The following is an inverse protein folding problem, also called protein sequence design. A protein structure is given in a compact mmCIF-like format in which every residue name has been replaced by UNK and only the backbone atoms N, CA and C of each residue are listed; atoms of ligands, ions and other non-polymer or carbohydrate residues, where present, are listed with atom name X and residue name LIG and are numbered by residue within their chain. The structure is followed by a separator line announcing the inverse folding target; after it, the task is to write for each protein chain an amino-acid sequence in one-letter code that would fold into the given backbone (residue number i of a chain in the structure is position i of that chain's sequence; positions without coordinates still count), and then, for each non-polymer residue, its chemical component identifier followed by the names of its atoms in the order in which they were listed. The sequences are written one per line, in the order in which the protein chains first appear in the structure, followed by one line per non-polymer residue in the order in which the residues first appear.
data_IF_923548796592
#
_entry.id   IF_923548796592
#
_cell.length_a   1.000
_cell.length_b   1.000
_cell.length_c   1.000
_cell.angle_alpha   90.00
_cell.angle_beta   90.00
_cell.angle_gamma   90.00
#
_symmetry.space_group_name_H-M   'P 1'
#
loop_
_entity.id
_entity.type
_entity.pdbx_description
1 polymer ?
#
# COMPACT_ATOMS: atom_id res chain seq x y z
N UNK A 1 -6.77 24.78 40.09
CA UNK A 1 -7.01 24.08 38.58
C UNK A 1 -6.10 24.98 38.29
N UNK A 2 -5.34 23.97 37.34
CA UNK A 2 -4.33 25.11 36.10
C UNK A 2 -5.41 24.73 34.68
N UNK A 3 -5.96 26.16 34.59
CA UNK A 3 -6.52 26.06 32.96
C UNK A 3 -5.31 25.91 32.28
N UNK A 4 -5.07 24.67 30.88
CA UNK A 4 -5.02 24.48 29.91
C UNK A 4 -5.40 25.53 29.25
N UNK A 5 -4.75 27.05 28.66
CA UNK A 5 -5.33 27.65 27.69
C UNK A 5 -4.35 26.75 26.13
N UNK A 6 -5.42 26.10 25.36
CA UNK A 6 -4.94 25.87 24.28
C UNK A 6 -4.63 27.24 23.47
N UNK A 7 -3.55 27.74 23.00
CA UNK A 7 -3.10 28.39 22.60
C UNK A 7 -3.12 27.40 21.17
N UNK A 8 -4.35 28.39 20.51
CA UNK A 8 -4.83 28.16 19.18
C UNK A 8 -4.28 29.69 18.12
N UNK A 9 -3.17 29.17 17.53
CA UNK A 9 -2.09 29.52 16.95
C UNK A 9 -2.80 29.38 15.46
N UNK A 10 -3.57 30.16 15.17
CA UNK A 10 -4.98 30.14 14.03
C UNK A 10 -4.27 31.15 12.91
N UNK A 11 -3.07 31.75 13.44
CA UNK A 11 -3.01 33.18 12.79
C UNK A 11 -1.88 32.63 11.32
N UNK A 12 -0.86 31.73 11.58
CA UNK A 12 0.34 31.08 10.34
C UNK A 12 0.26 29.08 10.70
N UNK A 13 -1.14 29.38 10.04
CA UNK A 13 -0.69 27.61 9.80
C UNK A 13 0.28 27.08 8.93
N UNK A 14 1.20 27.88 9.61
CA UNK A 14 2.44 27.01 7.91
C UNK A 14 2.48 25.33 7.41
N UNK A 15 2.35 24.82 8.58
CA UNK A 15 2.04 23.21 8.37
C UNK A 15 0.99 22.49 7.60
N UNK A 16 -0.05 23.25 7.29
CA UNK A 16 -1.26 22.75 6.37
C UNK A 16 -1.06 23.18 5.13
N UNK A 17 -0.92 21.96 3.74
CA UNK A 17 -0.51 22.14 2.76
C UNK A 17 -2.08 22.11 1.90
N UNK A 18 -2.71 23.51 1.92
CA UNK A 18 -4.29 23.61 1.59
C UNK A 18 -3.96 23.18 -0.18
N UNK A 19 -2.96 23.77 -0.83
CA UNK A 19 -2.41 23.99 -2.51
C UNK A 19 -2.40 22.73 -3.28
N UNK A 20 -2.37 21.26 -2.15
CA UNK A 20 -2.40 19.70 -3.12
C UNK A 20 -3.52 19.75 -3.82
N UNK A 21 -2.51 19.23 -4.85
CA UNK A 21 -2.57 18.62 -6.27
C UNK A 21 -2.96 17.26 -6.53
N UNK A 22 -3.74 16.82 -7.46
CA UNK A 22 -4.01 15.60 -8.10
C UNK A 22 -2.93 14.55 -8.34
N UNK A 23 -1.80 14.74 -7.42
CA UNK A 23 -0.72 13.98 -7.36
C UNK A 23 -0.95 12.94 -6.22
N UNK A 24 -0.20 11.46 -7.22
CA UNK A 24 0.16 10.20 -6.58
C UNK A 24 1.46 10.09 -6.29
N UNK A 25 2.47 10.02 -4.58
CA UNK A 25 2.94 9.63 -5.19
C UNK A 25 3.52 7.99 -4.41
N UNK A 26 4.14 7.06 -5.20
CA UNK A 26 4.52 5.80 -5.25
C UNK A 26 6.05 5.43 -4.92
N UNK A 27 5.79 5.68 -3.60
CA UNK A 27 7.41 4.94 -2.78
C UNK A 27 7.69 4.03 -2.40
N UNK A 28 8.32 2.99 -2.98
CA UNK A 28 8.65 1.77 -3.33
C UNK A 28 9.87 1.11 -3.81
N UNK A 29 10.90 0.40 -3.17
CA UNK A 29 12.01 -0.02 -3.86
C UNK A 29 11.99 -1.30 -4.33
N UNK A 30 10.91 -1.75 -4.56
CA UNK A 30 10.46 -2.42 -5.86
C UNK A 30 9.85 -2.00 -7.47
N UNK A 31 10.80 -2.37 -8.28
CA UNK A 31 9.68 -2.17 -9.62
C UNK A 31 8.84 -2.63 -10.23
N UNK A 32 8.43 -4.03 -9.80
CA UNK A 32 7.52 -4.81 -10.20
C UNK A 32 6.14 -4.23 -9.55
N UNK A 33 6.40 -4.01 -8.25
CA UNK A 33 5.67 -3.72 -7.12
C UNK A 33 4.85 -1.85 -7.79
N UNK A 34 5.69 -1.18 -7.83
CA UNK A 34 5.81 0.16 -8.53
C UNK A 34 5.31 0.22 -10.19
N UNK A 35 5.53 -0.70 -10.94
CA UNK A 35 4.85 -0.77 -12.34
C UNK A 35 3.35 -1.32 -12.07
N UNK A 36 3.00 -2.05 -11.26
CA UNK A 36 1.92 -2.68 -10.91
C UNK A 36 1.26 -1.56 -10.67
N UNK A 37 1.30 -0.89 -9.65
CA UNK A 37 0.30 0.10 -8.99
C UNK A 37 0.14 1.12 -10.00
N UNK A 38 1.46 1.83 -10.42
CA UNK A 38 1.24 2.40 -11.51
C UNK A 38 0.48 2.69 -12.78
N UNK A 39 0.25 1.05 -13.22
CA UNK A 39 -0.48 1.13 -14.68
C UNK A 39 -1.69 0.39 -13.92
N UNK A 40 -1.88 0.09 -12.56
CA UNK A 40 -3.44 -0.01 -12.57
C UNK A 40 -3.92 1.24 -12.66
N UNK A 41 -3.38 2.25 -11.88
CA UNK A 41 -3.93 3.44 -12.25
C UNK A 41 -4.21 4.19 -12.78
N UNK A 42 -3.22 4.46 -13.64
CA UNK A 42 -3.03 4.91 -15.34
C UNK A 42 -3.78 4.57 -16.29
N UNK A 43 -4.82 2.98 -15.97
CA UNK A 43 -5.59 2.42 -16.77
C UNK A 43 -7.22 2.08 -16.18
N UNK A 44 -7.29 3.03 -15.13
CA UNK A 44 -8.44 3.25 -14.81
C UNK A 44 -8.80 4.88 -15.00
N UNK A 45 -9.86 4.66 -16.00
CA UNK A 45 -10.53 5.95 -16.77
C UNK A 45 -11.40 6.90 -15.74
N UNK A 46 -11.59 6.69 -14.34
CA UNK A 46 -12.12 7.49 -13.53
C UNK A 46 -10.71 8.13 -12.16
N UNK A 47 -9.53 7.78 -12.27
CA UNK A 47 -8.41 8.30 -12.08
C UNK A 47 -7.33 9.11 -13.39
N UNK A 48 -8.08 8.91 -14.51
CA UNK A 48 -7.85 10.08 -15.63
C UNK A 48 -7.62 11.58 -15.24
N UNK A 49 -5.94 12.14 -15.59
CA UNK A 49 -5.63 13.21 -14.98
C UNK A 49 -5.38 13.80 -13.24
N UNK A 50 -5.41 12.49 -12.94
CA UNK A 50 -4.02 12.41 -11.97
C UNK A 50 -2.64 12.04 -12.30
N UNK A 51 -2.16 13.26 -11.86
CA UNK A 51 -0.44 12.59 -12.10
C UNK A 51 0.49 11.69 -10.89
N UNK A 52 0.48 10.78 -11.81
CA UNK A 52 1.32 9.42 -11.53
C UNK A 52 3.29 9.95 -10.54
N UNK A 53 3.73 9.77 -9.88
CA UNK A 53 5.01 10.15 -9.81
C UNK A 53 5.59 9.06 -8.90
N UNK A 54 6.85 8.10 -9.73
CA UNK A 54 7.71 6.90 -9.35
C UNK A 54 8.70 7.33 -9.20
N UNK A 55 9.59 7.81 -7.72
CA UNK A 55 10.54 8.66 -8.01
C UNK A 55 11.78 7.00 -7.78
N UNK A 56 12.18 6.59 -8.89
CA UNK A 56 13.17 5.37 -9.10
C UNK A 56 14.13 5.62 -10.13
N UNK A 57 15.16 5.20 -9.53
CA UNK A 57 16.71 4.60 -10.28
C UNK A 57 17.33 3.73 -10.75
N UNK A 58 18.18 3.68 -11.79
CA UNK A 58 18.43 2.21 -11.86
C UNK A 58 19.09 1.21 -10.64
N UNK A 59 19.20 1.73 -9.44
CA UNK A 59 19.68 0.52 -8.39
C UNK A 59 18.93 1.66 -7.04
N UNK A 60 18.56 0.51 -5.95
CA UNK A 60 18.23 0.28 -4.84
C UNK A 60 18.90 2.22 -4.31
N UNK A 61 19.95 2.07 -4.12
CA UNK A 61 20.69 2.95 -3.23
C UNK A 61 20.36 4.27 -4.06
N UNK A 62 20.25 4.48 -5.44
CA UNK A 62 20.11 6.07 -6.22
C UNK A 62 19.00 5.90 -5.93
N UNK A 63 17.45 5.14 -6.35
CA UNK A 63 16.18 5.22 -5.61
C UNK A 63 16.26 5.78 -4.60
N UNK A 64 16.79 5.35 -3.37
CA UNK A 64 16.22 5.88 -2.10
C UNK A 64 16.58 7.41 -1.98
N UNK A 65 18.03 7.48 -2.99
CA UNK A 65 18.15 9.37 -2.94
C UNK A 65 17.08 10.05 -3.79
N UNK A 66 16.79 9.47 -4.54
CA UNK A 66 16.06 9.98 -5.51
C UNK A 66 14.60 10.09 -5.10
N UNK A 67 13.70 9.25 -3.77
CA UNK A 67 12.83 9.35 -3.04
C UNK A 67 13.44 10.77 -2.19
N UNK A 68 14.52 10.91 -1.38
CA UNK A 68 14.62 11.34 -0.35
C UNK A 68 15.20 13.15 -0.95
N UNK A 69 15.47 13.21 -1.80
CA UNK A 69 15.38 14.55 -2.44
C UNK A 69 13.72 15.18 -3.29
N UNK A 70 13.05 13.88 -3.71
CA UNK A 70 11.16 14.11 -3.97
C UNK A 70 10.54 14.21 -2.25
N UNK A 71 11.35 13.91 -1.14
CA UNK A 71 10.28 13.92 0.09
C UNK A 71 9.38 15.24 0.76
N UNK A 72 10.27 16.39 0.25
CA UNK A 72 9.51 17.66 0.27
C UNK A 72 8.41 17.82 -0.79
N UNK A 73 8.76 17.47 -2.01
CA UNK A 73 7.55 17.33 -2.84
C UNK A 73 6.26 17.02 -2.44
N UNK A 74 6.63 16.01 -2.13
CA UNK A 74 4.89 15.23 -1.48
C UNK A 74 4.13 15.71 -0.85
N UNK A 75 4.93 17.04 -0.47
CA UNK A 75 3.41 17.96 0.06
C UNK A 75 2.34 18.07 -0.52
N UNK A 76 2.31 18.72 -1.99
CA UNK A 76 1.53 18.56 -2.97
C UNK A 76 1.04 17.48 -3.30
N UNK A 77 1.09 16.25 -2.84
CA UNK A 77 0.42 15.67 -3.23
C UNK A 77 -1.29 15.58 -2.04
N UNK A 78 -1.92 14.75 -2.84
CA UNK A 78 -3.06 14.32 -2.09
C UNK A 78 -3.38 12.72 -1.66
N UNK A 79 -2.29 11.69 -2.44
CA UNK A 79 -2.22 10.88 -2.25
C UNK A 79 -0.54 10.04 -1.96
N UNK A 80 -0.41 9.70 -1.34
CA UNK A 80 1.23 8.84 -0.93
C UNK A 80 0.63 7.03 -0.95
N UNK A 81 1.54 6.17 -1.68
CA UNK A 81 1.61 4.92 -1.23
C UNK A 81 2.95 4.46 -1.22
N UNK A 82 2.84 3.90 0.13
CA UNK A 82 4.17 3.46 0.93
C UNK A 82 4.24 2.15 1.16
N UNK A 83 5.38 1.27 0.31
CA UNK A 83 5.79 -0.06 0.30
C UNK A 83 6.50 -0.11 1.61
N UNK A 84 5.80 -0.82 2.44
CA UNK A 84 6.10 -1.27 3.74
C UNK A 84 6.80 -2.47 4.30
N UNK A 85 6.71 -3.47 3.01
CA UNK A 85 7.22 -4.52 2.54
C UNK A 85 9.08 -5.01 4.01
N UNK A 86 8.49 -6.02 4.65
CA UNK A 86 9.65 -5.92 5.59
C UNK A 86 11.27 -6.20 4.81
N UNK A 87 10.94 -6.42 3.62
CA UNK A 87 12.78 -6.59 3.21
C UNK A 87 13.26 -4.88 2.97
N UNK A 88 12.74 -4.40 2.44
CA UNK A 88 12.96 -2.95 1.44
C UNK A 88 13.09 -2.20 3.10
N UNK A 89 12.01 -2.38 4.06
CA UNK A 89 11.88 -1.13 5.06
C UNK A 89 12.78 -0.55 5.99
N UNK A 90 14.16 -1.48 6.07
CA UNK A 90 14.95 -0.46 6.74
C UNK A 90 15.76 0.44 6.23
N UNK A 91 16.03 0.43 4.91
CA UNK A 91 16.25 1.07 3.63
C UNK A 91 15.31 2.73 3.74
N UNK A 92 13.73 2.02 3.77
CA UNK A 92 12.94 3.24 3.66
C UNK A 92 12.60 3.58 4.63
N UNK A 93 13.22 3.10 5.58
CA UNK A 93 13.22 4.08 7.51
C UNK A 93 13.13 5.35 7.31
N UNK A 94 14.32 6.14 6.96
CA UNK A 94 14.98 7.40 6.65
C UNK A 94 13.66 8.21 6.15
N UNK A 95 13.82 8.14 4.65
CA UNK A 95 12.90 8.96 3.74
C UNK A 95 11.45 8.60 4.16
N UNK A 96 10.77 7.44 4.34
CA UNK A 96 9.74 6.99 4.70
C UNK A 96 9.16 8.49 6.03
N UNK A 97 9.95 8.56 7.14
CA UNK A 97 9.60 9.07 8.07
C UNK A 97 9.88 10.71 8.20
N UNK A 98 10.58 11.19 7.09
CA UNK A 98 11.04 12.14 6.62
C UNK A 98 9.82 12.49 5.58
N UNK A 99 8.86 12.45 4.75
CA UNK A 99 7.99 12.30 4.19
C UNK A 99 6.84 12.27 5.04
N UNK A 100 6.49 11.38 6.04
CA UNK A 100 5.61 11.49 7.13
C UNK A 100 5.58 12.40 8.02
N UNK A 101 6.95 13.26 8.69
CA UNK A 101 7.11 14.47 8.83
C UNK A 101 6.69 15.54 8.34
N UNK A 102 6.64 15.85 7.34
CA UNK A 102 6.26 16.58 6.24
C UNK A 102 4.97 16.84 5.58
N UNK A 103 4.00 15.73 6.04
CA UNK A 103 2.60 15.28 5.64
C UNK A 103 2.11 14.97 6.97
N UNK A 104 2.49 14.75 8.17
CA UNK A 104 1.60 14.64 9.63
C UNK A 104 0.09 15.29 9.67
N UNK A 105 0.24 16.75 9.61
CA UNK A 105 -0.84 17.77 9.67
C UNK A 105 -2.15 17.41 8.84
N UNK A 106 -1.46 17.09 7.58
CA UNK A 106 -2.71 16.84 6.61
C UNK A 106 -2.89 15.33 6.79
N UNK A 107 -2.40 14.41 7.16
CA UNK A 107 -2.66 13.18 6.93
C UNK A 107 -4.17 12.68 7.37
N UNK A 108 -5.11 11.82 6.69
CA UNK A 108 -6.51 11.86 6.72
C UNK A 108 -7.68 12.57 7.02
N UNK A 109 -6.54 14.15 6.05
CA UNK A 109 -7.56 14.90 6.06
C UNK A 109 -7.45 16.05 4.58
N UNK A 110 -6.16 16.36 4.55
CA UNK A 110 -5.64 16.88 3.00
C UNK A 110 -4.84 15.88 2.34
N UNK A 111 -4.30 14.98 2.38
CA UNK A 111 -3.22 14.24 1.98
C UNK A 111 -3.69 12.59 3.05
N UNK A 112 -3.89 11.19 2.12
CA UNK A 112 -4.05 10.34 2.96
C UNK A 112 -2.76 9.25 2.54
N UNK A 113 -2.61 8.53 2.95
CA UNK A 113 -1.68 7.33 2.79
C UNK A 113 -2.29 5.75 2.73
N UNK A 114 -1.76 5.29 1.50
CA UNK A 114 -1.99 3.34 1.14
C UNK A 114 -0.85 3.26 1.72
N UNK A 115 -0.65 1.76 2.43
CA UNK A 115 0.55 1.04 2.75
C UNK A 115 0.27 0.00 2.27
N UNK A 116 1.13 -0.59 1.36
CA UNK A 116 1.18 -2.23 0.67
C UNK A 116 2.42 -2.86 0.98
N UNK A 117 2.21 -4.13 1.93
CA UNK A 117 2.70 -4.50 2.66
C UNK A 117 2.80 -6.18 2.83
N UNK A 118 3.61 -6.81 3.22
CA UNK A 118 3.83 -8.85 3.55
C UNK A 118 3.35 -8.81 4.48
N UNK A 119 2.96 -8.12 5.26
CA UNK A 119 1.98 -8.42 6.64
C UNK A 119 2.81 -9.70 7.34
N UNK A 120 1.90 -9.57 8.84
CA UNK A 120 2.77 -9.89 9.88
C UNK A 120 3.73 -11.48 9.85
N UNK A 121 4.80 -11.52 9.94
CA UNK A 121 5.48 -13.33 9.32
C UNK A 121 4.45 -14.77 9.56
N UNK A 122 4.30 -14.47 11.09
CA UNK A 122 3.63 -15.64 12.05
C UNK A 122 2.23 -15.88 11.10
N UNK A 123 1.55 -15.26 10.23
CA UNK A 123 -0.17 -15.20 9.84
C UNK A 123 -0.18 -16.65 9.43
N UNK A 124 0.30 -17.38 9.21
CA UNK A 124 -0.44 -18.83 8.96
C UNK A 124 0.60 -19.68 9.89
N UNK A 125 0.86 -19.13 11.01
CA UNK A 125 1.72 -20.29 12.03
C UNK A 125 0.86 -20.23 13.13
N UNK A 126 0.82 -21.28 14.62
CA UNK A 126 0.59 -21.20 15.47
C UNK A 126 -0.97 -21.01 15.59
N UNK A 127 -1.67 -20.89 15.09
CA UNK A 127 -3.34 -20.66 14.83
C UNK A 127 -3.55 -18.92 15.18
N UNK A 128 -2.50 -18.44 15.01
CA UNK A 128 -3.01 -16.88 15.57
C UNK A 128 -3.88 -16.22 14.87
N UNK A 129 -4.15 -16.50 13.55
CA UNK A 129 -5.16 -16.39 12.68
C UNK A 129 -5.25 -14.61 12.21
N UNK A 130 -6.26 -13.97 11.88
CA UNK A 130 -6.27 -12.42 11.61
C UNK A 130 -5.33 -11.69 12.76
N UNK A 131 -5.76 -12.18 14.28
CA UNK A 131 -5.35 -11.31 15.14
C UNK A 131 -3.99 -10.92 15.10
N UNK A 132 -2.66 -11.12 14.44
CA UNK A 132 -1.91 -10.86 14.09
C UNK A 132 -1.79 -9.98 13.66
N UNK A 133 -2.38 -9.57 12.86
CA UNK A 133 -2.48 -7.94 12.33
C UNK A 133 -2.69 -6.45 13.09
N UNK A 134 -3.64 -6.86 14.22
CA UNK A 134 -3.80 -5.69 15.04
C UNK A 134 -2.55 -5.31 15.99
N UNK A 135 -1.54 -6.33 16.07
CA UNK A 135 -0.17 -5.64 16.34
C UNK A 135 0.82 -5.25 15.56
N UNK A 136 0.52 -6.11 14.28
CA UNK A 136 1.99 -5.42 13.07
C UNK A 136 1.16 -4.06 12.49
N UNK A 137 -0.47 -3.74 12.33
CA UNK A 137 -0.92 -2.33 12.01
C UNK A 137 -0.51 -1.58 13.19
N UNK A 138 -0.53 -1.75 14.45
CA UNK A 138 -0.57 -1.00 15.73
C UNK A 138 1.05 0.08 15.27
N UNK A 139 1.88 -0.90 15.08
CA UNK A 139 3.46 -0.24 14.45
C UNK A 139 2.69 0.54 13.43
N UNK A 140 2.16 0.54 12.42
CA UNK A 140 2.20 0.90 11.02
C UNK A 140 1.36 2.34 11.77
N UNK A 141 0.30 2.43 12.42
CA UNK A 141 -0.58 3.67 12.53
C UNK A 141 0.28 4.54 12.84
N UNK A 142 0.96 4.54 14.18
CA UNK A 142 1.82 5.68 14.39
C UNK A 142 3.19 6.07 13.86
N UNK A 143 3.64 5.11 12.92
CA UNK A 143 3.88 5.75 11.67
C UNK A 143 4.38 6.59 10.58
N UNK A 144 2.75 5.74 9.66
CA UNK A 144 2.38 6.11 8.49
C UNK A 144 0.96 6.99 8.39
N UNK A 145 0.12 7.11 9.62
CA UNK A 145 -1.16 7.33 9.79
C UNK A 145 -2.08 6.67 8.40
N UNK A 146 -2.35 5.51 8.17
CA UNK A 146 -2.51 4.63 6.94
C UNK A 146 -4.03 4.91 7.08
N UNK A 147 -4.82 5.39 6.06
CA UNK A 147 -5.98 5.08 5.48
C UNK A 147 -6.53 3.89 5.42
N UNK A 148 -5.96 2.94 4.68
CA UNK A 148 -6.37 1.86 4.46
C UNK A 148 -4.24 0.90 4.20
N UNK A 149 -4.52 -0.40 4.52
CA UNK A 149 -3.47 -1.25 4.76
C UNK A 149 -3.75 -2.28 3.50
N UNK A 150 -3.20 -2.26 2.75
CA UNK A 150 -3.18 -3.70 1.93
C UNK A 150 -1.88 -4.31 1.88
N UNK A 151 -2.49 -5.40 2.62
CA UNK A 151 -1.96 -7.60 2.29
C UNK A 151 -1.49 -7.30 1.08
N UNK A 152 -0.47 -7.82 0.81
CA UNK A 152 -0.05 -8.51 -0.63
C UNK A 152 0.34 -10.16 -0.36
N UNK A 153 -0.52 -10.83 -0.42
CA UNK A 153 0.14 -12.56 -0.51
C UNK A 153 1.62 -12.69 -1.74
N UNK A 154 1.65 -11.97 -2.48
CA UNK A 154 2.66 -12.61 -3.50
C UNK A 154 3.79 -11.39 -3.01
N UNK A 155 3.86 -10.86 -1.66
CA UNK A 155 5.26 -9.93 -1.52
C UNK A 155 5.37 -10.96 0.53
N UNK A 156 4.10 -11.53 0.66
CA UNK A 156 4.36 -12.64 1.82
C UNK A 156 5.54 -13.74 1.56
N UNK A 157 6.60 -14.09 2.19
CA UNK A 157 6.88 -15.09 2.58
C UNK A 157 7.16 -15.36 3.98
N UNK A 158 6.84 -16.62 4.13
CA UNK A 158 6.64 -17.58 5.54
C UNK A 158 8.27 -17.82 5.94
N UNK A 159 8.74 -17.64 6.95
CA UNK A 159 10.24 -18.12 7.36
C UNK A 159 10.88 -18.71 7.36
N UNK A 160 10.27 -20.60 6.37
CA UNK A 160 10.43 -21.04 5.90
C UNK A 160 11.38 -20.92 4.34
N UNK A 161 10.14 -19.57 3.64
CA UNK A 161 10.33 -18.96 2.67
C UNK A 161 11.77 -18.35 2.41
N UNK A 162 12.00 -18.39 3.23
CA UNK A 162 12.83 -16.07 4.12
C UNK A 162 13.96 -16.99 3.26
N UNK A 163 14.37 -16.25 2.23
CA UNK A 163 16.35 -16.13 2.15
C UNK A 163 16.79 -14.99 3.03
N UNK A 164 17.73 -15.75 3.96
CA UNK A 164 18.67 -14.49 4.86
C UNK A 164 19.93 -13.95 3.40
N UNK A 165 19.55 -12.53 3.04
CA UNK A 165 20.10 -11.80 2.48
C UNK A 165 20.51 -11.15 3.25
N UNK A 166 22.08 -10.33 3.18
CA UNK A 166 22.58 -9.30 3.77
C UNK A 166 21.76 -7.97 2.83
N UNK A 167 21.71 -6.96 3.62
CA UNK A 167 21.23 -5.42 3.15
C UNK A 167 22.19 -5.10 2.61
N UNK A 168 23.55 -5.46 1.92
CA UNK A 168 24.23 -4.79 1.03
C UNK A 168 24.25 -3.56 -0.70
N UNK A 169 25.04 -3.27 -1.04
CA UNK A 169 25.68 -2.50 -2.40
C UNK A 169 24.60 -3.54 -3.74
N UNK A 170 24.49 -4.60 -3.22
CA UNK A 170 24.20 -5.94 -4.12
C UNK A 170 22.50 -6.38 -3.51
N UNK A 171 22.21 -5.48 -2.86
CA UNK A 171 20.66 -5.81 -2.45
C UNK A 171 19.43 -6.11 -3.47
N UNK A 172 18.79 -7.46 -3.81
CA UNK A 172 18.27 -7.23 -4.50
C UNK A 172 16.42 -7.84 -4.09
N UNK A 173 15.40 -6.75 -4.49
CA UNK A 173 14.07 -7.83 -3.58
C UNK A 173 13.87 -9.06 -4.53
N UNK A 174 13.11 -9.77 -3.78
CA UNK A 174 12.61 -11.05 -4.50
C UNK A 174 11.45 -11.01 -5.60
N UNK A 175 11.72 -11.75 -6.89
CA UNK A 175 10.52 -11.80 -7.65
C UNK A 175 10.42 -13.26 -7.77
N UNK A 176 10.63 -14.04 -7.35
CA UNK A 176 9.94 -15.34 -7.39
C UNK A 176 8.75 -15.67 -6.46
N UNK A 177 7.70 -16.17 -6.93
CA UNK A 177 6.31 -16.58 -6.27
C UNK A 177 6.77 -17.18 -5.55
N UNK A 178 6.23 -16.82 -3.93
CA UNK A 178 6.41 -17.42 -3.16
C UNK A 178 6.08 -19.24 -2.92
N UNK A 179 6.68 -20.19 -2.40
CA UNK A 179 6.34 -21.41 -2.52
C UNK A 179 5.32 -21.90 -2.66
N UNK A 180 4.41 -21.25 -0.98
CA UNK A 180 2.90 -21.88 -1.26
C UNK A 180 2.06 -21.43 -1.99
N UNK A 181 2.21 -20.53 -2.91
CA UNK A 181 1.46 -20.04 -4.15
C UNK A 181 1.63 -20.68 -5.80
N UNK A 182 3.03 -21.14 -5.61
CA UNK A 182 3.05 -21.40 -6.68
C UNK A 182 2.64 -22.77 -7.63
N UNK A 183 1.76 -23.49 -6.73
CA UNK A 183 1.35 -24.89 -7.18
C UNK A 183 0.21 -24.23 -7.90
N UNK A 184 -0.23 -22.95 -7.31
CA UNK A 184 -1.37 -22.27 -8.04
C UNK A 184 -1.31 -21.95 -9.60
N UNK A 185 -0.16 -21.39 -9.86
CA UNK A 185 -0.05 -20.98 -11.45
C UNK A 185 0.55 -22.03 -11.86
N UNK A 186 1.47 -21.58 -13.72
CA UNK A 186 1.51 -22.75 -14.22
C UNK A 186 2.90 -23.57 -14.06
N UNK A 187 3.19 -24.54 -14.12
CA UNK A 187 4.35 -25.24 -13.69
C UNK A 187 5.12 -25.53 -14.42
N UNK A 188 5.11 -24.95 -16.05
CA UNK A 188 5.62 -25.42 -17.15
C UNK A 188 7.40 -24.20 -17.28
N UNK A 189 7.04 -23.28 -16.54
CA UNK A 189 7.79 -22.25 -16.26
C UNK A 189 7.99 -20.98 -15.41
N UNK A 190 9.34 -20.93 -14.74
CA UNK A 190 9.70 -20.27 -13.61
C UNK A 190 8.86 -19.12 -13.84
N UNK A 191 8.02 -19.15 -12.93
CA UNK A 191 6.72 -17.94 -12.63
C UNK A 191 7.20 -16.60 -11.55
N UNK A 192 7.39 -15.56 -12.45
CA UNK A 192 7.81 -14.56 -11.64
C UNK A 192 6.80 -13.95 -11.00
N UNK A 193 6.61 -13.30 -9.90
CA UNK A 193 5.60 -12.35 -9.39
C UNK A 193 5.60 -10.98 -10.27
N UNK A 194 6.60 -10.51 -11.51
CA UNK A 194 5.66 -9.47 -12.11
C UNK A 194 4.72 -9.89 -13.01
N UNK A 195 5.62 -11.25 -13.67
CA UNK A 195 4.07 -12.56 -14.62
C UNK A 195 3.02 -12.42 -14.17
N UNK A 196 2.86 -12.68 -13.07
CA UNK A 196 1.63 -13.24 -11.95
C UNK A 196 0.80 -11.33 -12.33
N UNK A 197 1.66 -10.54 -11.99
CA UNK A 197 0.92 -9.46 -11.62
C UNK A 197 0.03 -8.78 -12.97
N UNK A 198 1.55 -8.94 -14.33
CA UNK A 198 0.93 -8.24 -15.45
C UNK A 198 -0.43 -9.46 -15.84
N UNK A 199 -0.03 -10.62 -15.39
CA UNK A 199 -1.39 -11.48 -15.91
C UNK A 199 -2.64 -11.13 -15.38
N UNK A 200 -2.73 -11.07 -14.25
CA UNK A 200 -3.97 -10.46 -13.25
C UNK A 200 -4.39 -8.96 -13.72
N UNK A 201 -2.98 -7.86 -13.51
CA UNK A 201 -3.64 -6.76 -14.00
C UNK A 201 -4.50 -6.44 -15.24
N UNK A 202 -3.62 -7.07 -16.34
CA UNK A 202 -4.46 -7.06 -17.57
C UNK A 202 -5.19 -5.98 -18.22
N UNK A 203 -4.11 -4.97 -18.04
CA UNK A 203 -4.08 -3.56 -18.51
C UNK A 203 -4.16 -4.00 -20.20
N UNK A 204 -4.99 -2.94 -21.48
CA UNK A 204 -5.00 -3.21 -22.44
C UNK A 204 -5.66 -4.07 -22.66
N UNK A 205 -6.26 -5.17 -21.81
CA UNK A 205 -7.99 -6.40 -22.14
C UNK A 205 -9.03 -5.80 -22.20
N UNK A 206 -9.66 -6.01 -22.78
CA UNK A 206 -11.23 -6.16 -22.83
C UNK A 206 -11.88 -6.47 -21.16
N UNK A 207 -12.78 -5.35 -21.11
CA UNK A 207 -13.49 -5.69 -19.62
C UNK A 207 -13.62 -6.98 -19.09
N UNK A 208 -14.12 -7.57 -19.61
CA UNK A 208 -14.65 -9.13 -19.35
C UNK A 208 -13.61 -10.13 -19.36
N UNK A 209 -12.38 -9.76 -19.92
CA UNK A 209 -11.33 -10.66 -19.50
C UNK A 209 -10.67 -9.94 -18.26
N UNK A 210 -10.31 -8.87 -18.12
CA UNK A 210 -10.16 -8.20 -16.80
C UNK A 210 -10.85 -8.66 -15.35
N UNK A 211 -12.24 -8.75 -15.53
CA UNK A 211 -13.38 -9.24 -14.66
C UNK A 211 -13.01 -10.79 -14.65
N UNK A 212 -13.07 -11.75 -15.47
CA UNK A 212 -12.90 -13.02 -15.21
C UNK A 212 -11.28 -13.51 -14.76
N UNK A 213 -10.24 -12.50 -14.97
CA UNK A 213 -9.03 -12.58 -14.04
C UNK A 213 -9.08 -12.30 -12.62
N UNK A 214 -9.59 -11.07 -12.94
CA UNK A 214 -9.90 -10.61 -10.93
C UNK A 214 -10.43 -11.78 -10.36
N UNK A 215 -11.79 -12.31 -11.01
CA UNK A 215 -12.31 -13.26 -10.43
C UNK A 215 -11.51 -14.80 -9.97
N UNK A 216 -10.46 -14.94 -10.86
CA UNK A 216 -10.11 -15.59 -10.60
C UNK A 216 -9.44 -15.78 -9.51
N UNK A 217 -8.18 -14.33 -9.73
CA UNK A 217 -7.37 -14.76 -8.52
C UNK A 217 -8.21 -14.27 -7.34
N UNK A 218 -9.06 -13.77 -6.94
CA UNK A 218 -10.53 -13.76 -5.52
C UNK A 218 -10.36 -14.97 -5.39
N UNK A 219 -10.76 -15.63 -6.09
CA UNK A 219 -11.01 -17.63 -6.15
C UNK A 219 -9.49 -17.59 -5.17
N UNK A 220 -8.41 -18.02 -6.30
CA UNK A 220 -7.03 -18.54 -5.87
C UNK A 220 -7.11 -17.54 -4.00
N UNK A 221 -6.92 -16.77 -3.76
CA UNK A 221 -6.72 -15.93 -2.43
C UNK A 221 -8.03 -16.80 -1.44
N UNK A 222 -8.90 -16.46 -1.82
CA UNK A 222 -9.75 -17.16 -1.15
C UNK A 222 -9.66 -18.43 -0.68
N UNK A 223 -9.26 -19.47 -1.67
CA UNK A 223 -9.27 -21.24 -1.20
C UNK A 223 -7.61 -20.99 -0.31
N UNK A 224 -6.46 -20.11 -0.94
CA UNK A 224 -5.49 -20.06 -0.05
C UNK A 224 -5.56 -20.25 1.19
N UNK A 225 -6.05 -18.79 1.61
CA UNK A 225 -6.20 -18.14 2.85
C UNK A 225 -7.05 -19.25 3.52
N UNK A 226 -8.44 -19.81 3.28
CA UNK A 226 -9.20 -20.54 3.80
C UNK A 226 -8.59 -21.78 4.27
N UNK A 227 -8.06 -22.74 3.34
CA UNK A 227 -7.05 -23.63 3.95
C UNK A 227 -5.76 -23.25 4.91
N UNK A 228 -5.87 -22.08 5.25
CA UNK A 228 -4.43 -21.92 5.69
C UNK A 228 -5.46 -21.40 7.35
N UNK A 229 -6.58 -20.78 7.39
CA UNK A 229 -7.01 -19.80 8.31
C UNK A 229 -8.68 -20.95 8.72
N UNK A 230 -8.33 -22.31 8.86
CA UNK A 230 -9.70 -22.42 9.61
C UNK A 230 -10.72 -22.44 10.29
N UNK A 231 -11.74 -21.86 9.70
CA UNK A 231 -13.05 -21.22 10.98
C UNK A 231 -12.79 -19.27 10.43
N UNK A 232 -12.21 -18.89 10.11
CA UNK A 232 -12.11 -17.59 9.80
C UNK A 232 -13.51 -16.81 8.44
N UNK A 233 -14.24 -18.36 8.23
CA UNK A 233 -14.55 -17.63 6.38
C UNK A 233 -15.68 -16.45 6.87
N UNK A 234 -16.06 -16.13 7.96
CA UNK A 234 -16.83 -14.53 7.96
C UNK A 234 -15.72 -13.41 7.76
N UNK A 235 -14.58 -13.44 8.34
CA UNK A 235 -13.27 -12.44 8.28
C UNK A 235 -12.77 -12.49 6.85
N UNK A 236 -12.59 -13.39 6.37
CA UNK A 236 -11.93 -13.75 4.90
C UNK A 236 -13.03 -13.37 3.87
N UNK A 237 -14.34 -13.10 4.15
CA UNK A 237 -15.04 -12.52 2.83
C UNK A 237 -15.46 -11.40 3.43
N UNK A 238 -15.58 -10.85 4.56
CA UNK A 238 -15.18 -9.23 4.76
C UNK A 238 -13.66 -8.86 4.42
N UNK A 239 -12.91 -9.55 4.42
CA UNK A 239 -11.40 -8.98 3.99
C UNK A 239 -11.38 -8.80 2.28
N UNK A 240 -11.66 -10.01 1.60
CA UNK A 240 -11.73 -9.76 0.38
C UNK A 240 -13.08 -8.78 -0.22
N UNK A 241 -13.85 -7.91 0.55
CA UNK A 241 -14.94 -7.31 0.34
C UNK A 241 -14.25 -5.53 -0.06
N UNK A 242 -15.06 -4.82 -0.64
CA UNK A 242 -14.51 -3.31 -1.09
C UNK A 242 -14.56 -2.53 0.39
N UNK A 243 -15.24 -2.37 1.37
CA UNK A 243 -14.85 -2.67 2.47
C UNK A 243 -13.90 -2.98 3.48
N UNK A 244 -12.86 -3.69 3.01
CA UNK A 244 -12.10 -4.46 3.61
C UNK A 244 -12.39 -5.30 5.17
N UNK A 245 -11.68 -5.87 5.74
CA UNK A 245 -11.80 -6.27 7.33
C UNK A 245 -11.32 -5.11 8.02
N UNK A 246 -12.40 -4.95 9.19
CA UNK A 246 -11.95 -3.49 9.62
C UNK A 246 -11.55 -4.89 11.21
N UNK A 247 -9.94 -4.32 11.87
CA UNK A 247 -8.92 -4.80 12.88
C UNK A 247 -9.11 -3.65 14.00
N UNK A 248 -9.74 -3.72 14.66
CA UNK A 248 -9.44 -2.45 15.90
C UNK A 248 -9.66 -1.06 15.25
N UNK A 249 -8.40 0.11 14.94
CA UNK A 249 -9.05 1.20 14.50
C UNK A 249 -7.99 0.91 12.54
N UNK A 250 -7.72 0.01 12.62
CA UNK A 250 -7.41 -0.09 11.21
C UNK A 250 -7.82 -0.88 10.09
N UNK A 251 -8.27 -0.80 8.99
CA UNK A 251 -8.44 -1.57 7.65
C UNK A 251 -7.60 -2.04 7.22
N UNK A 252 -7.70 -3.30 7.17
CA UNK A 252 -6.86 -4.33 6.07
C UNK A 252 -7.95 -4.69 5.12
N UNK A 253 -7.11 -4.40 3.41
CA UNK A 253 -7.75 -4.88 2.27
C UNK A 253 -6.55 -6.20 1.55
N UNK A 254 -6.90 -6.91 0.67
CA UNK A 254 -6.03 -7.88 -0.18
C UNK A 254 -5.86 -7.10 -1.19
N UNK A 255 -4.60 -6.79 -1.54
CA UNK A 255 -3.88 -6.65 -2.75
C UNK A 255 -3.91 -7.49 -3.97
N UNK A 256 -4.61 -7.44 -5.24
CA UNK A 256 -4.78 -5.66 -5.54
C UNK A 256 -6.59 -6.04 -5.43
N UNK A 257 -7.56 -6.72 -4.58
CA UNK A 257 -8.67 -7.02 -4.67
C UNK A 257 -9.45 -5.02 -4.13
N UNK A 258 -9.73 -4.29 -4.61
CA UNK A 258 -10.78 -3.06 -4.89
C UNK A 258 -9.72 -2.11 -4.68
N UNK A 259 -8.52 -2.30 -5.26
CA UNK A 259 -7.00 -1.47 -5.02
C UNK A 259 -7.59 0.29 -5.63
N UNK A 260 -7.96 0.39 -7.03
CA UNK A 260 -8.29 1.17 -7.56
C UNK A 260 -9.44 1.91 -7.51
N UNK A 261 -10.60 1.36 -6.71
CA UNK A 261 -11.67 1.95 -5.84
C UNK A 261 -10.98 2.65 -4.39
N UNK A 262 -9.91 2.08 -3.92
CA UNK A 262 -9.56 2.95 -2.79
C UNK A 262 -8.59 4.21 -3.06
N UNK A 263 -8.07 4.18 -3.98
CA UNK A 263 -7.05 5.25 -4.81
C UNK A 263 -8.08 6.06 -4.85
N UNK A 264 -8.86 5.70 -5.96
CA UNK A 264 -10.32 7.00 -6.18
C UNK A 264 -11.14 7.69 -5.32
N UNK A 265 -11.59 6.50 -4.35
CA UNK A 265 -11.93 7.30 -3.15
C UNK A 265 -11.09 8.01 -2.48
N UNK A 266 -10.15 7.73 -1.93
CA UNK A 266 -8.98 8.48 -1.67
C UNK A 266 -8.56 9.66 -2.08
N UNK A 267 -8.78 9.80 -3.20
CA UNK A 267 -8.27 11.44 -3.87
C UNK A 267 -9.61 12.04 -3.87
N UNK A 268 -10.50 11.88 -4.35
CA UNK A 268 -11.52 12.57 -3.93
C UNK A 268 -11.98 12.58 -2.60
N UNK A 269 -11.90 12.18 -1.49
CA UNK A 269 -12.38 12.93 -0.12
C UNK A 269 -11.02 13.98 -0.13
N UNK A 270 -9.89 13.63 -0.71
CA UNK A 270 -8.53 14.38 0.06
C UNK A 270 -9.20 16.06 -0.70
N UNK A 271 -9.82 15.91 -2.42
CA UNK A 271 -10.31 17.05 -2.59
C UNK A 271 -11.21 18.05 -2.41
N UNK A 272 -12.15 17.17 -1.81
CA UNK A 272 -13.70 17.48 -1.32
C UNK A 272 -12.81 18.00 0.22
N UNK A 273 -12.17 17.63 1.12
CA UNK A 273 -12.04 18.63 1.87
C UNK A 273 -11.02 19.61 1.88
N UNK A 274 -10.59 19.47 1.00
CA UNK A 274 -9.78 20.74 0.30
C UNK A 274 -11.17 22.25 0.09
N UNK A 275 -11.89 21.19 -0.95
CA UNK A 275 -12.85 22.39 -1.07
C UNK A 275 -13.95 23.09 -0.19
N UNK A 276 -14.12 22.47 1.40
CA UNK A 276 -14.82 22.41 2.27
C UNK A 276 -14.12 23.01 3.02
N UNK A 277 -12.60 23.60 3.26
CA UNK A 277 -11.80 24.36 4.03
C UNK A 277 -11.28 25.86 3.31
N UNK A 278 -12.13 26.13 1.97
CA UNK A 278 -11.76 27.54 1.47
C UNK A 278 -13.23 28.21 1.82
N UNK A 279 -14.70 27.45 1.98
CA UNK A 279 -15.51 28.14 2.20
C UNK A 279 -15.93 28.37 3.72
N UNK A 280 -14.99 28.56 4.62
CA UNK A 280 -15.28 28.74 6.26
C UNK A 280 -14.45 30.27 5.96
N UNK A 281 -15.20 31.33 6.19
CA UNK A 281 -14.03 32.50 6.63
C UNK A 281 -13.74 32.85 7.97
#
# INVERSE_FOLDING_TARGET
MIERQELIDDHHDILTHRARRNVIYILTLDPILGTDVAERIGADERLKGYEIIQPSAGTIRDTVETMERAAQDTTHARLLIFDVRRAGLPMLRKVHRDIVGFNRKDFNKLCFSILIGDGPPMLYQNGRGLDVFTIYLGAHRVDYHPAVFFYDPLLHYEPSEVQLRAIDDEFTLRDDVPKRLAPYFRQDREMTVGMVRRYFRGVGKPDEIRQKRGRMLKRLYRKQITERLPGCAEQIKAWLSRKGLQLATEKINLYPMHFEDWVYKLMHKAQRNAESTEDTP
#
